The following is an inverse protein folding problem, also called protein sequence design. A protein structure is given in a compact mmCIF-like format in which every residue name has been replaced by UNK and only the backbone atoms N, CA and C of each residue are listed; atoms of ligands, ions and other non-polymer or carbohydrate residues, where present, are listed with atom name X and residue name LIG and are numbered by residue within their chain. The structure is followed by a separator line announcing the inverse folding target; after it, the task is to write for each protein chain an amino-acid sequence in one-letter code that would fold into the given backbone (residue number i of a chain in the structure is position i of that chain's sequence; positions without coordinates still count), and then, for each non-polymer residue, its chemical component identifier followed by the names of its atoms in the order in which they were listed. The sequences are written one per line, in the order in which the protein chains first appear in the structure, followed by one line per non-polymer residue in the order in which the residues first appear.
data_IF_336756219668
#
_entry.id   IF_336756219668
#
_cell.length_a   1.000
_cell.length_b   1.000
_cell.length_c   1.000
_cell.angle_alpha   90.00
_cell.angle_beta   90.00
_cell.angle_gamma   90.00
#
_symmetry.space_group_name_H-M   'P 1'
#
loop_
_entity.id
_entity.type
_entity.pdbx_description
1 polymer ?
#
# COMPACT_ATOMS: atom_id res chain seq x y z
N UNK A 1 -23.96 -11.28 30.08
CA UNK A 1 -23.90 -12.47 30.38
C UNK A 1 -23.94 -13.39 28.84
N UNK A 2 -25.34 -13.16 28.57
CA UNK A 2 -25.80 -13.48 27.31
C UNK A 2 -24.93 -13.73 25.81
N UNK A 3 -24.35 -12.55 25.66
CA UNK A 3 -23.33 -12.68 24.35
C UNK A 3 -22.36 -13.72 24.63
N UNK A 4 -21.71 -13.86 25.79
CA UNK A 4 -20.52 -14.19 26.12
C UNK A 4 -20.71 -15.78 25.85
N UNK A 5 -22.08 -16.37 26.52
CA UNK A 5 -22.75 -17.67 26.22
C UNK A 5 -22.91 -18.26 24.79
N UNK A 6 -23.20 -17.13 23.86
CA UNK A 6 -23.18 -17.74 22.53
C UNK A 6 -21.89 -17.84 22.29
N UNK A 7 -20.46 -16.80 21.94
CA UNK A 7 -19.74 -16.82 21.93
C UNK A 7 -19.17 -18.40 22.50
N UNK A 8 -19.49 -18.46 23.33
CA UNK A 8 -18.87 -19.97 23.95
C UNK A 8 -19.15 -21.03 23.88
N UNK A 9 -20.61 -21.13 23.52
CA UNK A 9 -21.31 -22.26 22.63
C UNK A 9 -20.56 -22.03 20.96
N UNK A 10 -20.44 -21.62 20.15
CA UNK A 10 -19.98 -21.12 19.24
C UNK A 10 -18.80 -21.62 18.77
N UNK A 11 -17.47 -21.24 20.03
CA UNK A 11 -16.60 -21.74 20.41
C UNK A 11 -16.21 -23.24 20.71
N UNK A 12 -16.91 -23.99 21.38
CA UNK A 12 -17.08 -25.27 21.62
C UNK A 12 -17.44 -26.24 20.35
N UNK A 13 -18.80 -25.98 19.85
CA UNK A 13 -19.18 -26.37 18.24
C UNK A 13 -17.67 -25.87 17.74
N UNK A 14 -17.20 -25.53 17.38
CA UNK A 14 -15.45 -25.20 16.52
C UNK A 14 -14.27 -26.50 17.25
N UNK A 15 -14.46 -26.87 18.44
CA UNK A 15 -13.88 -27.31 19.18
C UNK A 15 -14.23 -28.92 18.95
N UNK A 16 -15.41 -29.41 19.54
CA UNK A 16 -16.33 -30.58 18.93
C UNK A 16 -18.02 -30.73 18.39
N UNK A 17 -17.37 -30.46 17.04
CA UNK A 17 -18.76 -30.08 16.11
C UNK A 17 -19.84 -31.73 16.20
N UNK A 18 -19.39 -32.75 16.40
CA UNK A 18 -20.10 -33.46 16.43
C UNK A 18 -21.24 -33.86 17.57
N UNK A 19 -20.46 -33.57 18.97
CA UNK A 19 -21.35 -33.36 20.54
C UNK A 19 -21.91 -32.23 20.41
N UNK A 20 -22.33 -31.50 19.62
CA UNK A 20 -22.47 -29.98 20.40
C UNK A 20 -23.36 -29.15 18.86
N UNK A 21 -23.37 -30.00 17.92
CA UNK A 21 -24.57 -29.57 16.60
C UNK A 21 -25.32 -29.00 16.98
N UNK A 22 -26.51 -30.02 17.64
CA UNK A 22 -27.82 -29.60 18.47
C UNK A 22 -28.00 -28.16 19.27
N UNK A 23 -26.64 -28.52 19.72
CA UNK A 23 -26.90 -27.31 20.82
C UNK A 23 -26.32 -25.75 20.49
N UNK A 24 -25.52 -25.51 19.58
CA UNK A 24 -25.13 -24.68 18.50
C UNK A 24 -26.55 -24.16 17.92
N UNK A 25 -27.44 -25.22 17.31
CA UNK A 25 -28.08 -24.89 16.19
C UNK A 25 -29.46 -24.15 17.34
N UNK A 26 -29.86 -24.63 18.74
CA UNK A 26 -30.68 -24.30 19.28
C UNK A 26 -30.65 -22.47 20.05
N UNK A 27 -29.21 -22.48 20.16
CA UNK A 27 -29.12 -21.19 20.98
C UNK A 27 -29.13 -19.87 19.78
N UNK A 28 -28.10 -20.84 18.43
CA UNK A 28 -28.41 -19.61 16.91
C UNK A 28 -30.03 -18.97 17.18
N UNK A 29 -30.95 -20.29 17.43
CA UNK A 29 -32.02 -19.93 16.65
C UNK A 29 -33.00 -19.03 17.31
N UNK A 30 -32.56 -19.40 19.12
CA UNK A 30 -33.06 -18.50 20.07
C UNK A 30 -32.48 -17.02 19.90
N UNK A 31 -31.25 -17.21 19.51
CA UNK A 31 -30.66 -15.54 19.66
C UNK A 31 -31.47 -15.31 18.31
N UNK A 32 -31.50 -15.51 16.91
CA UNK A 32 -31.93 -15.00 16.00
C UNK A 32 -33.62 -14.63 15.85
N UNK A 33 -34.30 -15.26 16.42
CA UNK A 33 -35.66 -15.60 16.55
C UNK A 33 -36.50 -15.14 17.52
N UNK A 34 -35.90 -15.78 18.75
CA UNK A 34 -36.68 -15.19 20.52
C UNK A 34 -35.93 -13.88 21.04
N UNK A 35 -35.03 -13.54 20.55
CA UNK A 35 -33.98 -12.70 21.27
C UNK A 35 -34.42 -10.74 21.00
N UNK A 36 -35.17 -10.52 22.11
CA UNK A 36 -35.27 -8.91 21.61
C UNK A 36 -33.89 -7.80 21.76
N UNK A 37 -33.35 -9.07 22.02
CA UNK A 37 -31.91 -7.64 22.40
C UNK A 37 -31.15 -7.69 20.66
N UNK A 38 -30.79 -6.45 20.25
CA UNK A 38 -30.32 -6.40 18.77
C UNK A 38 -28.93 -6.96 18.63
N UNK A 39 -27.79 -6.64 19.76
CA UNK A 39 -26.79 -7.52 19.65
C UNK A 39 -26.12 -8.27 19.75
N UNK A 40 -26.65 -9.22 20.45
CA UNK A 40 -27.67 -10.67 20.42
C UNK A 40 -28.08 -11.28 19.32
N UNK A 41 -29.09 -10.78 18.50
CA UNK A 41 -29.26 -10.99 16.94
C UNK A 41 -28.56 -10.97 16.10
N UNK A 42 -27.75 -9.36 15.84
CA UNK A 42 -26.97 -9.10 15.03
C UNK A 42 -25.32 -10.33 15.45
N UNK A 43 -25.13 -10.55 16.50
CA UNK A 43 -23.73 -11.42 16.60
C UNK A 43 -24.16 -12.71 15.81
N UNK A 44 -25.91 -13.24 16.69
CA UNK A 44 -26.07 -14.40 16.36
C UNK A 44 -26.21 -14.88 14.91
N UNK A 45 -26.99 -13.94 13.96
CA UNK A 45 -26.57 -14.15 12.70
C UNK A 45 -25.12 -13.83 11.88
N UNK A 46 -24.02 -13.28 12.60
CA UNK A 46 -22.73 -13.15 11.89
C UNK A 46 -22.41 -14.35 12.34
N UNK A 47 -22.55 -15.22 13.59
CA UNK A 47 -21.87 -16.62 13.66
C UNK A 47 -22.88 -17.37 12.90
N UNK A 48 -23.97 -17.55 12.14
CA UNK A 48 -24.67 -18.15 11.65
C UNK A 48 -24.33 -18.03 9.97
N UNK A 49 -23.62 -17.16 9.56
CA UNK A 49 -23.48 -17.09 8.18
C UNK A 49 -22.44 -17.38 8.49
N UNK A 50 -21.26 -17.27 9.10
CA UNK A 50 -19.67 -17.37 8.96
C UNK A 50 -19.20 -19.15 9.01
N UNK A 51 -20.12 -19.78 9.86
CA UNK A 51 -20.89 -21.35 10.33
C UNK A 51 -20.96 -21.75 9.19
N UNK A 52 -21.78 -21.32 8.40
CA UNK A 52 -22.88 -21.80 7.23
C UNK A 52 -21.91 -21.58 5.81
N UNK A 53 -21.29 -20.43 5.75
CA UNK A 53 -20.51 -20.07 4.18
C UNK A 53 -18.83 -21.02 4.42
N UNK A 54 -17.92 -20.75 5.53
CA UNK A 54 -16.75 -21.51 5.57
C UNK A 54 -16.55 -21.58 7.29
N UNK A 55 -16.34 -22.58 7.83
CA UNK A 55 -16.22 -23.30 8.77
C UNK A 55 -14.37 -23.25 9.02
N UNK A 56 -13.29 -23.33 8.19
CA UNK A 56 -12.03 -23.01 8.47
C UNK A 56 -11.94 -21.31 8.88
N UNK A 57 -12.49 -20.15 8.04
CA UNK A 57 -12.61 -19.10 8.86
C UNK A 57 -13.14 -19.25 9.75
N UNK A 58 -13.93 -19.35 9.86
CA UNK A 58 -14.97 -19.46 10.77
C UNK A 58 -13.62 -20.00 12.68
N UNK A 59 -13.25 -20.61 12.31
CA UNK A 59 -12.15 -21.61 13.55
C UNK A 59 -11.32 -20.20 13.43
N UNK A 60 -10.47 -19.56 12.86
CA UNK A 60 -9.02 -18.45 12.71
C UNK A 60 -10.03 -16.85 13.58
N UNK A 61 -11.63 -17.20 12.73
CA UNK A 61 -11.73 -15.83 13.38
C UNK A 61 -12.08 -15.57 15.01
N UNK A 62 -12.96 -16.91 15.26
CA UNK A 62 -13.63 -16.75 16.92
C UNK A 62 -13.01 -17.89 17.65
N UNK A 63 -12.00 -18.31 16.81
CA UNK A 63 -10.60 -19.25 18.29
C UNK A 63 -9.53 -18.10 17.87
N UNK A 64 -9.50 -16.84 17.40
CA UNK A 64 -8.20 -16.11 17.34
C UNK A 64 -7.97 -15.88 19.08
N UNK A 65 -6.07 -15.68 19.11
CA UNK A 65 -5.98 -15.25 20.06
C UNK A 65 -5.84 -13.78 20.33
N UNK A 66 -6.43 -12.93 21.26
CA UNK A 66 -6.70 -11.74 21.93
C UNK A 66 -5.32 -11.54 21.59
N UNK A 67 -5.01 -9.86 20.84
CA UNK A 67 -3.43 -9.63 20.42
C UNK A 67 -3.02 -9.10 21.71
N UNK A 68 -1.98 -9.07 22.19
CA UNK A 68 -1.21 -8.12 23.41
C UNK A 68 -1.06 -6.67 23.12
N UNK A 69 -2.26 -6.50 23.66
CA UNK A 69 -2.13 -5.06 23.60
C UNK A 69 -0.65 -4.56 24.68
N UNK A 70 0.28 -4.24 24.15
CA UNK A 70 1.41 -3.44 25.14
C UNK A 70 0.92 -1.76 25.06
N UNK A 71 0.85 -1.07 26.01
CA UNK A 71 0.64 0.14 26.79
C UNK A 71 2.23 0.63 26.54
N UNK A 72 2.91 1.41 26.10
CA UNK A 72 4.06 1.91 26.00
C UNK A 72 4.30 2.42 26.69
N UNK A 73 3.48 2.85 27.92
CA UNK A 73 3.84 2.96 29.40
C UNK A 73 4.47 2.43 30.56
N UNK A 74 4.33 0.77 30.31
CA UNK A 74 4.92 0.02 30.99
C UNK A 74 6.52 -0.46 30.39
N UNK A 75 7.02 0.38 29.61
CA UNK A 75 8.49 0.77 28.89
C UNK A 75 9.15 1.80 30.05
N UNK A 76 8.97 2.89 30.92
CA UNK A 76 9.32 3.80 31.69
C UNK A 76 10.16 2.84 32.76
N UNK A 77 11.70 3.07 32.72
CA UNK A 77 12.47 2.68 34.02
C UNK A 77 11.53 3.36 35.50
N UNK A 78 11.74 2.34 36.41
CA UNK A 78 10.87 3.02 37.38
C UNK A 78 11.26 4.28 38.20
N UNK A 79 12.61 4.51 38.19
CA UNK A 79 13.49 5.42 38.48
C UNK A 79 13.33 6.57 38.03
N UNK A 80 13.22 6.80 36.31
CA UNK A 80 12.69 8.39 35.37
C UNK A 80 11.37 7.91 35.52
N UNK A 81 10.71 7.10 35.93
CA UNK A 81 9.15 7.26 36.38
C UNK A 81 9.20 7.99 37.82
N UNK A 82 9.82 7.28 38.64
CA UNK A 82 9.89 8.21 39.86
C UNK A 82 10.13 9.86 39.72
N UNK A 83 11.60 10.32 38.71
CA UNK A 83 11.89 11.76 38.84
C UNK A 83 10.62 12.43 37.94
N UNK A 84 9.60 11.72 36.63
CA UNK A 84 9.25 11.87 35.98
C UNK A 84 8.00 12.61 36.51
N UNK A 85 7.42 11.98 37.73
CA UNK A 85 6.54 12.42 38.64
C UNK A 85 6.62 13.68 39.12
N UNK A 86 7.73 14.15 39.35
CA UNK A 86 8.12 15.42 40.16
C UNK A 86 7.73 16.45 39.01
N UNK A 87 7.87 16.39 37.98
CA UNK A 87 7.51 17.18 36.44
C UNK A 87 6.44 16.93 36.19
N UNK A 88 5.29 16.37 36.41
CA UNK A 88 4.18 16.07 35.43
C UNK A 88 3.83 17.62 35.06
N UNK A 89 3.22 18.21 34.04
CA UNK A 89 2.91 18.83 33.56
C UNK A 89 3.63 20.04 33.02
N UNK A 90 4.93 19.67 32.30
CA UNK A 90 6.02 19.80 31.96
C UNK A 90 6.35 19.18 30.82
N UNK A 91 7.39 19.41 29.66
CA UNK A 91 7.50 18.94 28.82
C UNK A 91 8.64 17.65 28.74
N UNK A 92 9.01 17.05 30.03
CA UNK A 92 9.94 16.15 30.55
C UNK A 92 8.78 15.10 30.57
N UNK A 93 7.66 15.33 31.18
CA UNK A 93 6.94 14.08 31.05
C UNK A 93 5.85 13.61 30.02
N UNK A 94 6.17 14.55 29.09
CA UNK A 94 5.38 14.31 27.56
C UNK A 94 6.47 13.51 26.57
N UNK A 95 7.70 13.70 26.93
CA UNK A 95 8.62 13.19 25.72
C UNK A 95 9.46 12.16 26.55
N UNK A 96 9.18 11.45 27.87
CA UNK A 96 9.64 10.91 28.96
C UNK A 96 11.36 10.83 29.16
N UNK A 97 11.30 11.84 29.27
CA UNK A 97 12.66 12.20 28.66
C UNK A 97 13.33 13.29 30.73
N UNK A 98 14.06 13.25 31.32
CA UNK A 98 14.84 14.38 32.42
C UNK A 98 14.71 15.29 32.04
N UNK A 99 14.70 16.14 33.25
CA UNK A 99 14.45 17.83 32.31
C UNK A 99 15.74 17.91 31.98
N UNK A 100 17.32 17.09 32.73
CA UNK A 100 18.45 17.72 32.23
C UNK A 100 18.57 17.71 30.47
N UNK A 101 17.71 16.82 29.86
CA UNK A 101 18.14 16.64 28.34
C UNK A 101 17.30 17.33 27.90
N UNK A 102 17.19 18.63 28.24
CA UNK A 102 16.15 19.68 27.37
C UNK A 102 17.09 20.89 27.42
N UNK A 103 18.17 20.96 28.42
CA UNK A 103 18.73 22.43 28.62
C UNK A 103 20.23 21.75 29.57
N UNK A 104 21.21 22.10 27.95
CA UNK A 104 22.81 21.93 27.99
C UNK A 104 23.10 23.08 28.85
N UNK A 105 23.59 22.79 30.01
CA UNK A 105 24.72 24.02 30.74
C UNK A 105 23.59 24.91 31.60
N UNK A 106 24.11 25.28 32.82
CA UNK A 106 24.04 26.51 33.82
C UNK A 106 22.69 26.40 34.48
N UNK A 107 23.31 25.93 35.65
CA UNK A 107 23.01 26.72 37.25
C UNK A 107 21.34 26.35 37.63
N UNK A 108 20.54 25.85 37.67
CA UNK A 108 19.13 26.07 38.07
C UNK A 108 18.48 24.69 38.42
N UNK A 109 18.58 23.54 38.15
CA UNK A 109 17.57 22.47 38.15
C UNK A 109 17.69 22.12 39.96
N UNK A 110 16.60 22.22 40.40
CA UNK A 110 16.86 21.47 41.75
C UNK A 110 15.55 20.66 41.10
N UNK A 111 16.97 19.56 41.75
CA UNK A 111 16.77 18.15 41.80
C UNK A 111 15.15 17.81 43.05
N UNK A 112 14.20 17.67 42.47
CA UNK A 112 12.82 17.10 43.07
C UNK A 112 12.77 15.76 43.46
N UNK A 113 13.08 15.31 44.37
CA UNK A 113 13.25 13.54 44.45
C UNK A 113 12.13 13.33 45.26
N UNK A 114 11.07 12.39 44.82
CA UNK A 114 10.07 11.85 45.67
C UNK A 114 10.87 10.65 46.83
N UNK A 115 9.98 11.22 47.88
CA UNK A 115 10.25 10.49 49.59
C UNK A 115 10.24 9.11 49.20
N UNK A 116 11.16 8.41 49.64
CA UNK A 116 11.40 6.74 49.62
C UNK A 116 10.48 6.12 50.43
N UNK A 117 9.44 5.53 49.05
CA UNK A 117 8.26 4.98 49.44
C UNK A 117 8.63 3.22 50.66
N UNK A 118 8.06 4.12 51.73
CA UNK A 118 8.11 3.24 52.67
C UNK A 118 6.81 1.94 52.34
N UNK A 119 7.52 0.60 52.46
CA UNK A 119 7.10 -0.36 51.98
C UNK A 119 5.68 -0.58 53.12
N UNK A 120 4.21 -0.02 52.21
CA UNK A 120 2.78 -1.03 52.59
C UNK A 120 3.03 -2.40 52.13
N UNK A 121 3.19 -3.14 53.08
CA UNK A 121 3.12 -4.50 53.13
C UNK A 121 1.91 -4.89 52.63
N UNK A 122 1.49 -5.20 51.27
CA UNK A 122 0.29 -6.29 51.30
C UNK A 122 0.70 -7.19 50.77
N UNK A 123 1.02 -8.41 51.24
CA UNK A 123 0.57 -9.81 50.46
C UNK A 123 1.47 -10.13 49.58
N UNK A 124 2.47 -11.07 49.44
CA UNK A 124 2.52 -12.46 49.22
C UNK A 124 1.68 -13.40 49.10
N UNK A 125 0.97 -13.74 48.37
CA UNK A 125 0.60 -15.34 48.91
C UNK A 125 0.91 -15.96 47.26
N UNK A 126 2.29 -16.65 47.22
CA UNK A 126 2.34 -17.51 45.99
C UNK A 126 2.55 -19.22 46.96
N UNK A 127 2.01 -20.18 47.09
CA UNK A 127 1.97 -21.21 48.05
C UNK A 127 3.09 -21.90 46.75
N UNK A 128 4.29 -22.45 47.26
CA UNK A 128 4.99 -23.26 47.36
C UNK A 128 5.39 -24.69 46.32
N UNK A 129 6.45 -24.58 46.11
CA UNK A 129 6.62 -26.27 45.02
C UNK A 129 6.27 -27.32 46.26
N UNK A 130 6.37 -28.53 45.82
CA UNK A 130 7.48 -29.65 46.05
C UNK A 130 6.87 -31.18 45.52
N UNK A 131 7.96 -32.08 44.93
CA UNK A 131 8.61 -32.79 43.66
C UNK A 131 7.67 -34.27 44.04
N UNK A 132 8.48 -34.62 42.64
CA UNK A 132 8.11 -35.57 42.50
C UNK A 132 8.99 -36.32 40.82
N UNK A 133 9.89 -37.11 40.86
CA UNK A 133 10.50 -37.92 39.88
C UNK A 133 9.74 -38.83 39.29
N UNK A 134 9.57 -38.93 37.90
CA UNK A 134 9.00 -40.47 37.10
C UNK A 134 9.22 -40.31 35.55
N UNK A 135 10.30 -41.28 34.96
CA UNK A 135 10.05 -41.59 33.58
C UNK A 135 9.46 -41.52 32.39
N UNK A 136 9.57 -41.78 30.95
CA UNK A 136 9.65 -42.36 29.85
C UNK A 136 8.25 -42.44 29.13
N UNK A 137 8.33 -42.05 27.74
CA UNK A 137 8.07 -42.54 26.64
C UNK A 137 6.50 -42.39 26.30
N UNK A 138 6.76 -42.93 24.86
CA UNK A 138 5.82 -43.20 23.69
C UNK A 138 4.66 -42.24 22.98
N UNK A 139 4.78 -41.37 21.68
CA UNK A 139 4.16 -41.68 20.42
C UNK A 139 3.62 -43.59 20.08
N UNK A 140 2.83 -43.78 19.15
CA UNK A 140 1.99 -43.32 18.20
C UNK A 140 0.48 -43.64 17.67
N UNK A 141 -0.35 -42.95 16.99
CA UNK A 141 -0.87 -43.21 15.93
C UNK A 141 -1.91 -42.19 14.88
N UNK A 142 -1.74 -41.87 13.84
CA UNK A 142 -2.31 -42.67 12.23
C UNK A 142 -3.22 -41.98 12.01
N UNK A 143 -3.78 -41.50 10.82
CA UNK A 143 -4.40 -40.87 10.10
C UNK A 143 -5.56 -42.07 9.91
N UNK A 144 -7.05 -42.15 9.44
CA UNK A 144 -7.47 -42.58 8.30
C UNK A 144 -8.55 -41.33 7.62
N UNK A 145 -8.52 -41.25 6.27
CA UNK A 145 -9.61 -40.25 5.49
C UNK A 145 -10.71 -40.84 5.66
N UNK A 146 -11.45 -40.58 5.13
CA UNK A 146 -12.47 -40.92 4.61
C UNK A 146 -13.66 -39.74 4.47
N UNK A 147 -14.54 -39.59 3.05
CA UNK A 147 -15.51 -37.91 3.11
C UNK A 147 -16.71 -38.74 2.58
N UNK A 148 -17.74 -37.73 2.62
CA UNK A 148 -19.20 -38.13 2.67
C UNK A 148 -19.87 -37.99 3.42
N UNK A 149 -20.26 -36.69 4.02
CA UNK A 149 -21.74 -36.58 4.84
C UNK A 149 -22.11 -34.61 4.84
N UNK A 150 -21.51 -33.85 3.90
CA UNK A 150 -22.30 -32.61 3.67
C UNK A 150 -22.99 -32.46 2.74
N UNK A 151 -23.57 -33.45 2.10
CA UNK A 151 -24.31 -33.14 1.27
C UNK A 151 -26.39 -33.40 1.15
N UNK A 152 -26.50 -33.57 2.78
CA UNK A 152 -27.52 -33.46 2.51
C UNK A 152 -28.35 -32.04 3.80
N UNK A 153 -27.69 -31.13 3.87
CA UNK A 153 -28.15 -30.21 5.06
C UNK A 153 -28.46 -28.92 3.79
N UNK A 154 -28.73 -28.80 2.52
CA UNK A 154 -28.67 -27.72 1.43
C UNK A 154 -30.58 -28.17 1.00
N UNK A 155 -31.69 -28.90 1.54
CA UNK A 155 -33.26 -28.92 1.26
C UNK A 155 -34.03 -28.41 1.97
N UNK A 156 -34.04 -26.91 2.28
CA UNK A 156 -35.25 -26.30 2.76
C UNK A 156 -35.33 -25.25 1.97
N UNK A 157 -36.00 -24.93 1.02
CA UNK A 157 -36.91 -24.39 0.43
C UNK A 157 -37.53 -23.67 1.06
N UNK A 158 -37.48 -22.31 1.41
CA UNK A 158 -38.80 -21.15 1.82
C UNK A 158 -38.70 -20.02 1.40
N UNK A 159 -39.41 -20.06 0.45
CA UNK A 159 -39.92 -19.04 -0.61
C UNK A 159 -40.75 -17.96 0.35
N UNK A 160 -40.77 -16.50 -0.09
CA UNK A 160 -41.35 -15.97 0.52
C UNK A 160 -43.24 -15.30 0.13
N UNK A 161 -43.96 -15.39 1.01
CA UNK A 161 -45.35 -15.60 0.65
C UNK A 161 -45.39 -13.96 0.02
N UNK A 162 -45.87 -13.78 -1.16
CA UNK A 162 -46.70 -12.31 -2.16
C UNK A 162 -47.99 -12.00 -1.02
N UNK A 163 -48.34 -10.72 -1.24
CA UNK A 163 -49.50 -9.82 -1.22
C UNK A 163 -49.39 -8.95 -1.88
N UNK A 164 -50.30 -8.32 -3.12
CA UNK A 164 -50.30 -6.60 -3.36
C UNK A 164 -50.14 -6.52 -5.06
N UNK A 165 -51.26 -5.98 -4.74
CA UNK A 165 -51.59 -6.29 -6.99
C UNK A 165 -51.65 -5.53 -7.58
N UNK A 166 -51.24 -5.34 -9.30
CA UNK A 166 -50.46 -4.37 -10.14
C UNK A 166 -51.10 -3.10 -10.72
N UNK A 167 -50.70 -2.01 -10.27
CA UNK A 167 -50.78 -1.19 -11.56
C UNK A 167 -49.67 -0.89 -12.71
N UNK A 168 -50.54 -0.84 -13.78
CA UNK A 168 -50.09 -0.89 -15.28
C UNK A 168 -49.06 0.77 -15.70
N UNK A 169 -48.09 0.61 -16.63
CA UNK A 169 -47.80 1.66 -17.21
C UNK A 169 -48.41 2.61 -17.48
N UNK A 170 -48.21 4.34 -18.06
CA UNK A 170 -48.60 4.78 -18.89
C UNK A 170 -47.63 6.57 -19.42
N UNK A 171 -47.47 6.18 -20.49
CA UNK A 171 -46.87 7.50 -20.84
C UNK A 171 -47.65 8.68 -21.38
N UNK A 172 -47.23 9.68 -20.93
CA UNK A 172 -47.90 11.17 -21.37
C UNK A 172 -46.68 12.08 -21.21
N UNK A 173 -46.97 12.88 -22.76
CA UNK A 173 -46.07 13.73 -23.38
C UNK A 173 -47.24 14.76 -22.87
N UNK A 174 -46.39 15.83 -22.82
CA UNK A 174 -46.80 17.06 -23.15
C UNK A 174 -45.84 18.16 -21.75
N UNK A 175 -44.99 19.44 -22.19
CA UNK A 175 -45.59 19.90 -23.63
C UNK A 175 -44.43 21.29 -23.35
N UNK A 176 -43.82 22.02 -24.33
CA UNK A 176 -43.26 23.35 -24.28
C UNK A 176 -43.43 24.86 -23.00
N UNK A 177 -42.70 24.91 -22.13
CA UNK A 177 -42.88 26.24 -21.77
C UNK A 177 -41.74 27.01 -22.06
N UNK A 178 -41.59 28.10 -23.16
CA UNK A 178 -41.00 28.90 -23.09
C UNK A 178 -40.52 29.74 -22.58
N UNK A 179 -39.16 30.25 -22.41
CA UNK A 179 -38.86 31.57 -21.25
C UNK A 179 -37.44 32.23 -22.19
N UNK A 180 -37.88 32.57 -23.18
CA UNK A 180 -37.13 33.57 -23.76
C UNK A 180 -37.54 34.91 -24.27
N UNK A 181 -38.14 35.79 -23.24
CA UNK A 181 -38.89 36.78 -23.94
C UNK A 181 -38.16 38.26 -22.67
N UNK A 182 -37.64 39.32 -23.65
CA UNK A 182 -37.29 40.37 -23.33
C UNK A 182 -36.24 41.05 -23.75
N UNK A 183 -35.92 41.70 -24.11
CA UNK A 183 -35.14 43.27 -23.87
C UNK A 183 -34.02 43.55 -24.79
N UNK A 184 -33.91 43.44 -25.65
CA UNK A 184 -32.95 44.58 -26.92
C UNK A 184 -33.13 45.66 -26.47
N UNK A 185 -32.36 46.43 -26.45
CA UNK A 185 -32.17 47.90 -27.17
C UNK A 185 -31.47 48.81 -26.95
N UNK A 186 -30.55 49.35 -27.35
CA UNK A 186 -29.29 50.33 -27.19
C UNK A 186 -28.33 50.90 -26.24
N UNK A 187 -27.27 50.47 -26.58
CA UNK A 187 -26.62 51.89 -27.06
C UNK A 187 -25.14 51.28 -28.09
N UNK A 188 -26.05 51.73 -29.52
CA UNK A 188 -25.24 51.84 -30.70
C UNK A 188 -24.22 52.30 -30.80
N UNK A 189 -23.46 52.07 -31.98
CA UNK A 189 -22.28 52.95 -32.63
C UNK A 189 -21.01 53.25 -32.34
N UNK A 190 -19.67 52.47 -32.91
CA UNK A 190 -19.87 52.46 -34.00
C UNK A 190 -18.49 53.40 -34.19
N UNK A 191 -17.73 52.86 -35.63
CA UNK A 191 -17.38 52.37 -36.91
C UNK A 191 -16.54 52.29 -37.36
N UNK A 192 -15.76 51.13 -37.80
CA UNK A 192 -14.54 51.22 -39.04
C UNK A 192 -12.97 51.08 -38.71
N UNK A 193 -11.85 51.28 -39.79
CA UNK A 193 -11.69 50.18 -40.97
C UNK A 193 -11.04 50.01 -40.82
N UNK A 194 -10.23 48.97 -41.63
CA UNK A 194 -9.03 48.80 -42.74
C UNK A 194 -8.33 47.91 -42.48
N UNK A 195 -7.87 46.74 -42.68
CA UNK A 195 -6.35 46.62 -43.10
C UNK A 195 -5.71 47.43 -44.07
N UNK A 196 -4.47 47.46 -44.45
CA UNK A 196 -3.63 45.84 -45.41
C UNK A 196 -2.15 45.57 -44.93
N UNK A 197 -1.49 44.67 -45.91
CA UNK A 197 -0.29 44.68 -45.95
C UNK A 197 0.04 44.69 -46.65
N UNK A 198 1.51 44.12 -47.29
CA UNK A 198 2.55 43.21 -46.65
C UNK A 198 4.14 43.91 -46.97
N UNK A 199 4.65 43.22 -46.35
CA UNK A 199 6.60 43.73 -46.56
C UNK A 199 7.71 42.86 -46.08
N UNK A 200 8.19 42.10 -46.84
CA UNK A 200 10.04 41.85 -45.83
C UNK A 200 10.77 42.83 -46.53
N UNK A 201 11.74 43.28 -45.63
CA UNK A 201 13.16 42.49 -45.85
C UNK A 201 14.50 42.30 -45.21
N UNK A 202 15.10 41.40 -45.23
CA UNK A 202 16.29 40.73 -44.93
C UNK A 202 17.46 42.20 -44.16
N UNK A 203 17.85 41.83 -43.36
CA UNK A 203 19.11 42.32 -43.20
C UNK A 203 20.31 42.04 -41.74
N UNK A 204 21.11 41.27 -42.15
CA UNK A 204 22.00 40.98 -40.72
C UNK A 204 22.73 41.97 -40.19
N UNK A 205 22.96 41.65 -38.96
CA UNK A 205 23.82 42.52 -37.69
C UNK A 205 23.75 42.48 -36.46
N UNK A 206 24.98 41.79 -35.89
CA UNK A 206 25.43 41.53 -34.33
C UNK A 206 25.63 43.01 -34.04
N UNK A 207 25.89 43.29 -32.67
CA UNK A 207 26.29 42.40 -31.29
C UNK A 207 25.32 43.14 -30.30
N UNK A 208 25.90 42.50 -29.12
CA UNK A 208 25.83 42.97 -27.84
C UNK A 208 24.62 42.62 -27.02
N UNK A 209 24.52 42.05 -26.00
CA UNK A 209 24.08 41.91 -24.36
C UNK A 209 22.75 41.17 -24.17
N UNK A 210 23.17 40.64 -22.75
CA UNK A 210 22.01 40.70 -21.78
C UNK A 210 20.77 39.66 -22.11
N UNK A 211 21.01 38.30 -21.91
CA UNK A 211 21.42 37.90 -20.22
C UNK A 211 20.01 37.57 -19.51
N UNK A 212 19.30 37.17 -19.77
CA UNK A 212 17.29 36.66 -19.22
C UNK A 212 17.38 35.52 -19.21
N UNK A 213 18.23 34.61 -19.09
CA UNK A 213 17.90 33.13 -18.95
C UNK A 213 18.39 32.72 -17.45
N UNK A 214 18.35 33.99 -16.42
CA UNK A 214 18.45 33.33 -14.90
C UNK A 214 17.49 34.60 -13.85
N UNK A 215 16.50 34.45 -14.41
CA UNK A 215 15.32 35.04 -13.53
C UNK A 215 14.22 34.13 -13.34
N UNK A 216 14.45 32.79 -14.19
CA UNK A 216 13.32 32.08 -13.17
C UNK A 216 14.02 30.93 -12.51
N UNK A 217 15.17 31.41 -11.73
CA UNK A 217 16.13 30.34 -11.00
C UNK A 217 16.21 30.68 -9.87
N UNK A 218 15.73 31.95 -9.30
CA UNK A 218 16.63 33.08 -8.01
C UNK A 218 14.95 33.45 -7.38
N UNK A 219 13.80 32.91 -7.37
CA UNK A 219 12.69 33.53 -6.49
C UNK A 219 11.84 31.76 -6.06
N UNK A 220 12.66 31.57 -4.77
CA UNK A 220 12.06 30.03 -4.11
C UNK A 220 13.00 28.57 -3.87
N UNK A 221 14.19 29.00 -2.76
CA UNK A 221 15.03 27.97 -2.19
C UNK A 221 13.50 27.13 -1.88
N UNK A 222 13.32 25.82 -2.89
CA UNK A 222 12.63 24.73 -2.00
C UNK A 222 13.66 23.92 -2.94
N UNK A 223 14.46 23.07 -2.04
CA UNK A 223 14.99 21.71 -2.84
C UNK A 223 14.65 21.45 -3.82
N UNK A 224 15.33 20.92 -4.92
CA UNK A 224 15.24 19.64 -6.12
C UNK A 224 14.78 18.69 -5.13
N UNK A 225 13.52 18.34 -5.08
CA UNK A 225 13.35 16.84 -4.58
C UNK A 225 13.37 16.00 -5.78
N UNK A 226 14.44 15.14 -5.44
CA UNK A 226 15.58 14.28 -6.15
C UNK A 226 14.07 12.91 -6.20
N UNK A 227 13.13 12.83 -7.81
CA UNK A 227 12.32 11.97 -7.61
C UNK A 227 12.71 10.75 -8.14
N UNK A 228 12.38 9.65 -7.73
CA UNK A 228 12.02 8.69 -8.06
C UNK A 228 13.01 8.50 -9.38
N UNK A 229 13.64 7.64 -9.66
CA UNK A 229 13.92 7.40 -11.24
C UNK A 229 12.65 6.73 -11.76
N UNK A 230 12.89 7.32 -13.19
CA UNK A 230 11.77 6.68 -14.13
C UNK A 230 12.44 6.40 -15.48
N UNK A 231 11.88 4.85 -15.04
CA UNK A 231 12.00 4.74 -16.81
C UNK A 231 11.82 5.18 -18.34
N UNK A 232 12.41 4.95 -19.53
CA UNK A 232 12.00 6.00 -20.39
C UNK A 232 10.42 5.15 -20.92
N UNK A 233 9.59 5.98 -22.08
CA UNK A 233 8.18 5.41 -22.35
C UNK A 233 9.27 4.11 -23.42
N UNK A 234 8.14 3.53 -23.25
CA UNK A 234 8.66 2.42 -24.18
C UNK A 234 7.32 1.41 -24.52
N UNK A 235 7.26 1.34 -26.17
CA UNK A 235 6.11 0.55 -26.85
C UNK A 235 5.61 -0.82 -26.70
N UNK A 236 4.61 -0.48 -25.80
CA UNK A 236 3.90 -1.51 -25.24
C UNK A 236 3.01 -2.57 -26.31
N UNK A 237 1.93 -1.59 -26.78
CA UNK A 237 1.42 -2.49 -28.09
C UNK A 237 2.01 -1.36 -29.25
N UNK A 238 2.03 -1.83 -30.20
CA UNK A 238 2.27 -1.69 -31.49
C UNK A 238 1.01 -1.40 -32.39
N UNK A 239 1.00 -0.61 -33.28
CA UNK A 239 0.21 -0.01 -34.11
C UNK A 239 -0.32 -1.17 -34.98
N UNK A 240 0.66 -2.13 -35.56
CA UNK A 240 0.22 -3.44 -36.12
C UNK A 240 -0.82 -3.90 -35.53
N UNK A 241 -1.07 -4.60 -34.19
CA UNK A 241 -1.32 -5.51 -33.36
C UNK A 241 -2.83 -5.00 -33.16
N UNK A 242 -2.81 -3.63 -33.30
CA UNK A 242 -3.71 -2.77 -32.48
C UNK A 242 -4.84 -2.43 -33.51
N UNK A 243 -5.05 -2.78 -35.17
CA UNK A 243 -5.72 -1.75 -36.09
C UNK A 243 -5.35 -0.57 -36.15
N UNK A 244 -4.23 -0.02 -35.59
CA UNK A 244 -3.26 1.57 -36.22
C UNK A 244 -3.51 2.29 -34.61
N UNK A 245 -3.91 1.74 -33.53
CA UNK A 245 -3.41 2.00 -32.20
C UNK A 245 -2.31 1.41 -31.87
N UNK A 246 -1.27 2.88 -31.70
CA UNK A 246 0.24 2.60 -30.81
C UNK A 246 -0.19 3.24 -29.21
N UNK A 247 0.36 2.30 -28.51
CA UNK A 247 0.85 2.34 -26.65
C UNK A 247 2.10 2.36 -26.59
N UNK A 248 2.23 3.67 -26.18
CA UNK A 248 3.67 3.82 -25.60
C UNK A 248 3.46 4.28 -24.01
N UNK A 249 4.33 3.43 -23.14
CA UNK A 249 4.08 3.88 -21.67
C UNK A 249 5.67 3.82 -20.97
N UNK A 250 5.10 4.42 -19.39
CA UNK A 250 6.29 4.06 -18.48
C UNK A 250 5.57 3.95 -17.34
N UNK A 251 5.73 3.80 -16.17
CA UNK A 251 5.52 3.93 -14.96
C UNK A 251 6.14 4.67 -13.88
N UNK A 252 5.41 5.48 -13.05
CA UNK A 252 6.25 6.74 -11.95
C UNK A 252 5.72 6.03 -10.64
N UNK A 253 6.17 6.60 -9.94
CA UNK A 253 5.66 7.53 -8.07
C UNK A 253 6.14 8.60 -8.11
N UNK A 254 5.50 9.48 -7.72
CA UNK A 254 5.63 10.98 -7.39
C UNK A 254 4.53 11.00 -6.57
N UNK A 255 5.11 11.17 -4.94
CA UNK A 255 4.67 11.73 -3.46
C UNK A 255 3.51 10.58 -3.22
N UNK A 256 3.58 9.65 -3.39
CA UNK A 256 2.84 8.32 -2.62
C UNK A 256 1.66 7.64 -3.85
N UNK A 257 1.97 8.59 -5.28
CA UNK A 257 0.99 8.02 -5.66
C UNK A 257 1.76 7.50 -7.29
N UNK A 258 1.12 6.24 -7.40
CA UNK A 258 1.61 5.53 -8.30
C UNK A 258 0.86 5.72 -9.85
N UNK A 259 1.57 6.07 -10.84
CA UNK A 259 1.04 6.78 -12.16
C UNK A 259 1.37 5.53 -13.63
N UNK A 260 0.48 5.25 -14.29
CA UNK A 260 0.71 4.71 -15.33
C UNK A 260 0.70 5.85 -16.78
N UNK A 261 2.40 6.26 -16.82
CA UNK A 261 1.77 7.40 -18.12
C UNK A 261 1.86 6.95 -19.16
N UNK A 262 1.22 7.07 -20.01
CA UNK A 262 0.52 6.55 -21.29
C UNK A 262 1.06 7.68 -22.81
N UNK A 263 1.42 7.02 -23.76
CA UNK A 263 1.04 7.77 -24.99
C UNK A 263 0.25 7.26 -26.25
N UNK A 264 -0.97 7.55 -26.33
CA UNK A 264 -1.91 7.29 -27.34
C UNK A 264 -1.62 7.41 -28.89
N UNK A 265 -1.12 7.17 -29.66
CA UNK A 265 -0.99 7.33 -31.32
C UNK A 265 -1.92 6.47 -31.96
N UNK A 266 -2.86 7.61 -32.77
CA UNK A 266 -3.72 7.02 -34.13
C UNK A 266 -2.40 6.94 -35.06
N UNK A 267 -2.09 5.68 -35.59
CA UNK A 267 -1.68 5.66 -36.88
C UNK A 267 -2.86 5.03 -37.90
N UNK A 268 -3.81 4.70 -37.32
CA UNK A 268 -5.08 4.44 -38.60
C UNK A 268 -5.18 5.96 -39.47
N UNK A 269 -6.71 5.67 -40.14
CA UNK A 269 -7.56 6.31 -40.97
C UNK A 269 -8.87 7.51 -40.49
N UNK A 270 -9.00 5.84 -39.31
CA UNK A 270 -10.47 6.53 -38.10
C UNK A 270 -10.36 7.14 -37.43
N UNK A 271 -11.36 8.10 -37.23
CA UNK A 271 -10.88 8.66 -35.65
C UNK A 271 -10.95 7.42 -34.89
N UNK A 272 -10.46 7.03 -33.46
CA UNK A 272 -10.64 6.80 -32.33
C UNK A 272 -11.17 7.45 -31.26
N UNK A 273 -12.41 6.89 -30.26
CA UNK A 273 -13.06 7.66 -29.11
C UNK A 273 -13.21 6.35 -28.18
N UNK A 274 -13.90 6.48 -27.14
CA UNK A 274 -14.66 5.58 -26.54
C UNK A 274 -13.32 4.95 -25.53
N UNK A 275 -12.66 5.55 -24.90
CA UNK A 275 -10.82 4.37 -24.81
C UNK A 275 -11.73 3.96 -23.38
N UNK A 276 -11.51 2.67 -22.81
CA UNK A 276 -11.52 2.28 -21.58
C UNK A 276 -10.50 1.36 -21.29
N UNK A 277 -9.70 1.41 -19.65
CA UNK A 277 -8.66 0.34 -19.44
C UNK A 277 -9.10 -0.66 -18.72
N UNK A 278 -8.68 -1.56 -18.32
CA UNK A 278 -8.74 -2.55 -17.26
C UNK A 278 -7.67 -3.62 -17.39
N UNK A 279 -7.59 -3.25 -16.24
CA UNK A 279 -6.17 -4.41 -15.72
C UNK A 279 -6.35 -6.44 -15.28
N UNK A 280 -5.86 -7.26 -15.98
CA UNK A 280 -6.23 -7.84 -14.75
C UNK A 280 -5.63 -8.45 -13.52
N UNK A 281 -5.82 -9.47 -12.78
CA UNK A 281 -5.57 -9.55 -11.29
C UNK A 281 -3.79 -9.97 -11.83
N UNK A 282 -2.90 -9.25 -10.47
CA UNK A 282 -1.51 -9.11 -10.75
C UNK A 282 -1.09 -9.49 -9.25
N UNK A 283 0.05 -9.57 -9.05
CA UNK A 283 0.67 -9.75 -8.12
C UNK A 283 0.78 -8.86 -6.96
N UNK A 284 0.46 -7.88 -7.42
CA UNK A 284 0.65 -6.79 -6.55
C UNK A 284 -0.55 -5.79 -6.43
N UNK A 285 -1.43 -6.53 -6.80
CA UNK A 285 -3.40 -5.86 -6.44
C UNK A 285 -3.34 -4.71 -7.14
N UNK A 286 -2.25 -4.07 -8.52
CA UNK A 286 -1.99 -2.99 -9.24
C UNK A 286 -3.75 -2.61 -9.89
N UNK A 287 -4.57 -1.73 -9.89
CA UNK A 287 -5.46 -1.21 -10.85
C UNK A 287 -5.60 0.11 -11.30
N UNK A 288 -5.89 0.70 -11.58
CA UNK A 288 -6.71 1.97 -12.65
C UNK A 288 -7.06 2.70 -11.08
N UNK A 289 -7.03 3.70 -10.61
CA UNK A 289 -7.60 4.42 -9.32
C UNK A 289 -8.41 5.61 -10.24
N UNK A 290 -8.83 5.69 -11.34
CA UNK A 290 -9.48 6.05 -12.18
C UNK A 290 -10.05 5.93 -13.57
N UNK A 291 -10.85 6.25 -14.36
CA UNK A 291 -11.19 5.67 -15.83
C UNK A 291 -10.12 6.44 -16.27
N UNK A 292 -9.74 6.41 -17.67
CA UNK A 292 -8.31 6.26 -18.83
C UNK A 292 -9.66 7.51 -18.98
N UNK A 293 -9.31 8.85 -19.45
CA UNK A 293 -9.46 10.33 -19.52
C UNK A 293 -8.88 10.65 -20.64
N UNK A 294 -9.49 10.42 -22.05
CA UNK A 294 -9.56 10.74 -23.68
C UNK A 294 -10.19 11.83 -23.27
N UNK A 295 -9.70 13.39 -23.94
CA UNK A 295 -10.91 13.83 -23.04
C UNK A 295 -11.24 14.35 -24.51
N UNK A 296 -10.83 14.25 -25.72
CA UNK A 296 -11.26 14.53 -27.50
C UNK A 296 -11.21 12.84 -28.24
N UNK A 297 -11.77 12.83 -29.04
CA UNK A 297 -11.44 11.48 -30.12
C UNK A 297 -10.32 11.71 -30.91
N UNK A 298 -9.36 10.80 -30.61
CA UNK A 298 -8.01 10.85 -31.56
C UNK A 298 -7.92 10.75 -33.00
N UNK A 299 -7.87 11.44 -33.81
CA UNK A 299 -8.10 12.11 -35.27
C UNK A 299 -6.58 10.91 -35.66
N UNK A 300 -6.92 10.38 -37.39
CA UNK A 300 -5.77 10.16 -37.79
C UNK A 300 -4.26 10.63 -37.34
N UNK A 301 -2.84 10.55 -37.05
CA UNK A 301 -1.66 10.66 -36.95
C UNK A 301 -1.79 11.59 -35.46
N UNK A 302 -2.89 11.40 -34.76
CA UNK A 302 -2.57 12.54 -33.69
C UNK A 302 -2.05 11.55 -32.24
N UNK A 303 -1.47 12.38 -31.45
CA UNK A 303 -0.77 11.42 -30.35
C UNK A 303 -1.72 12.65 -28.86
N UNK A 304 -1.61 11.55 -28.17
CA UNK A 304 -2.27 12.21 -26.58
C UNK A 304 -1.67 11.65 -25.33
N UNK A 305 -1.14 12.29 -24.26
CA UNK A 305 -0.56 11.80 -22.92
C UNK A 305 -0.98 11.76 -21.84
N UNK A 306 -1.18 10.86 -21.41
CA UNK A 306 -1.93 10.50 -20.60
C UNK A 306 -1.18 10.38 -19.28
N UNK A 307 -1.91 10.23 -17.90
CA UNK A 307 -1.16 10.05 -16.72
C UNK A 307 -2.25 9.12 -16.16
N UNK A 308 -2.37 7.63 -15.64
CA UNK A 308 -3.66 7.30 -15.48
C UNK A 308 -3.16 6.88 -13.97
N UNK A 309 -3.75 7.47 -12.73
CA UNK A 309 -3.33 7.43 -11.63
C UNK A 309 -3.80 6.00 -11.07
N UNK A 310 -3.07 4.84 -10.45
CA UNK A 310 -2.73 3.49 -9.69
C UNK A 310 -3.04 3.82 -8.39
N UNK A 311 -3.57 2.76 -7.50
CA UNK A 311 -4.10 2.03 -6.73
C UNK A 311 -3.72 0.25 -6.84
N UNK A 312 -3.39 -0.17 -5.29
CA UNK A 312 -2.79 -1.21 -4.93
C UNK A 312 -3.72 -2.12 -4.14
N UNK A 313 -4.85 -1.26 -4.42
CA UNK A 313 -6.37 -2.36 -3.83
C UNK A 313 -7.02 -3.14 -4.32
N UNK A 314 -6.44 -3.28 -5.84
CA UNK A 314 -7.43 -4.58 -6.82
C UNK A 314 -7.15 -6.02 -6.31
N UNK A 315 -7.38 -6.55 -7.24
CA UNK A 315 -7.73 -8.21 -7.19
C UNK A 315 -5.91 -8.80 -7.12
N UNK A 316 -5.85 -9.69 -5.94
CA UNK A 316 -4.17 -9.89 -6.81
C UNK A 316 -4.43 -11.29 -7.18
N UNK A 317 -3.18 -11.92 -7.77
CA UNK A 317 -2.84 -13.55 -8.20
C UNK A 317 -1.17 -13.55 -8.62
N UNK A 318 -0.75 -14.44 -7.84
CA UNK A 318 0.84 -14.30 -8.79
C UNK A 318 0.84 -14.75 -10.17
N UNK A 319 1.11 -13.68 -10.67
CA UNK A 319 2.09 -13.93 -11.66
C UNK A 319 3.08 -14.41 -12.06
N UNK A 320 3.81 -14.60 -13.28
CA UNK A 320 5.47 -15.16 -13.64
C UNK A 320 5.77 -13.97 -15.37
N UNK A 321 6.01 -13.28 -15.12
CA UNK A 321 6.91 -13.06 -14.08
C UNK A 321 5.90 -11.99 -13.11
N UNK A 322 7.00 -11.84 -11.43
CA UNK A 322 5.83 -11.45 -10.55
C UNK A 322 5.73 -9.52 -10.83
N UNK A 323 6.26 -9.41 -11.98
CA UNK A 323 5.88 -7.81 -11.98
C UNK A 323 5.32 -7.40 -13.39
N UNK A 324 4.43 -8.91 -14.11
CA UNK A 324 4.31 -8.51 -15.46
C UNK A 324 2.64 -8.35 -14.96
N UNK A 325 1.89 -7.08 -15.73
CA UNK A 325 0.86 -6.22 -15.99
C UNK A 325 0.27 -7.04 -17.49
N UNK A 326 -1.25 -7.73 -17.25
CA UNK A 326 -1.87 -7.58 -18.39
C UNK A 326 -2.78 -6.85 -18.71
N UNK A 327 -2.56 -6.13 -19.80
CA UNK A 327 -3.78 -4.78 -19.58
C UNK A 327 -4.79 -5.12 -20.92
N UNK A 328 -5.98 -5.37 -20.72
CA UNK A 328 -7.05 -4.53 -21.97
C UNK A 328 -7.41 -3.05 -22.39
N UNK A 329 -7.28 -2.78 -23.51
CA UNK A 329 -7.36 -1.36 -23.98
C UNK A 329 -8.36 -1.33 -25.29
N UNK A 330 -9.44 -0.89 -24.64
CA UNK A 330 -10.99 -0.68 -25.31
C UNK A 330 -10.66 0.84 -26.13
N UNK A 331 -11.46 0.41 -27.22
CA UNK A 331 -12.22 1.99 -28.03
C UNK A 331 -12.99 1.30 -28.71
N UNK A 332 -13.77 2.38 -29.70
CA UNK A 332 -14.83 2.28 -30.53
C UNK A 332 -14.58 1.04 -31.79
N UNK A 333 -13.23 0.59 -32.05
CA UNK A 333 -12.84 -0.17 -33.04
C UNK A 333 -13.09 -1.59 -32.26
N UNK A 334 -12.53 -1.56 -31.02
CA UNK A 334 -11.91 -3.08 -30.61
C UNK A 334 -11.45 -3.12 -29.40
N UNK A 335 -11.16 -4.40 -28.78
CA UNK A 335 -10.53 -4.34 -27.48
C UNK A 335 -8.99 -5.23 -27.43
N UNK A 336 -8.28 -4.52 -26.95
CA UNK A 336 -6.89 -4.53 -27.55
C UNK A 336 -5.50 -5.68 -25.85
N UNK A 337 -5.50 -5.96 -26.13
CA UNK A 337 -4.64 -6.71 -25.17
C UNK A 337 -2.72 -6.69 -25.02
N UNK A 338 -2.00 -6.11 -24.07
CA UNK A 338 -0.48 -6.45 -24.10
C UNK A 338 0.06 -6.85 -22.70
N UNK A 339 0.87 -6.92 -22.32
CA UNK A 339 1.91 -7.45 -21.16
C UNK A 339 2.53 -6.06 -21.31
N UNK A 340 3.28 -6.07 -20.17
CA UNK A 340 4.17 -5.01 -19.71
C UNK A 340 4.85 -5.38 -18.28
N UNK A 341 5.91 -5.10 -18.00
CA UNK A 341 6.56 -5.30 -16.81
C UNK A 341 6.73 -4.06 -15.97
N UNK A 342 6.12 -4.22 -14.67
CA UNK A 342 6.38 -2.67 -14.31
C UNK A 342 7.96 -2.71 -13.45
N UNK A 343 8.58 -1.76 -12.95
CA UNK A 343 9.71 -1.86 -12.48
C UNK A 343 9.29 -1.40 -10.50
N UNK A 344 9.57 -2.48 -9.84
CA UNK A 344 9.39 -2.81 -8.67
C UNK A 344 9.48 -1.79 -7.96
N UNK A 345 10.42 -0.88 -8.28
CA UNK A 345 10.61 0.65 -7.31
C UNK A 345 9.15 1.49 -7.24
N UNK A 346 8.42 1.41 -8.12
CA UNK A 346 7.16 2.15 -8.01
C UNK A 346 6.78 1.63 -6.85
N UNK A 347 6.38 0.27 -6.30
CA UNK A 347 5.89 0.13 -5.29
C UNK A 347 6.50 0.30 -3.47
N UNK A 348 7.76 1.09 -3.91
CA UNK A 348 8.12 0.72 -2.41
C UNK A 348 7.66 2.30 -1.66
N UNK A 349 7.02 2.16 -0.73
CA UNK A 349 6.31 3.09 0.01
C UNK A 349 7.39 4.20 1.13
N UNK A 350 7.05 5.12 1.07
CA UNK A 350 7.44 6.27 2.48
C UNK A 350 8.09 5.77 3.44
N UNK A 351 6.94 5.09 4.23
CA UNK A 351 7.36 4.22 5.65
C UNK A 351 7.98 2.80 5.43
N UNK A 352 9.18 3.14 4.91
CA UNK A 352 10.01 2.15 4.47
C UNK A 352 11.53 1.93 5.41
N UNK A 353 10.98 3.38 6.24
CA UNK A 353 12.53 2.91 6.97
C UNK A 353 11.71 2.73 8.26
N UNK A 354 13.00 1.19 8.15
CA UNK A 354 13.63 0.67 9.45
C UNK A 354 14.50 1.37 10.85
N UNK A 355 13.50 0.95 11.79
CA UNK A 355 14.41 1.41 12.75
C UNK A 355 15.56 0.30 13.15
N UNK A 356 16.89 0.63 13.63
CA UNK A 356 18.29 0.12 14.01
C UNK A 356 18.02 -1.30 14.45
N UNK A 357 17.19 -0.96 16.06
CA UNK A 357 16.94 -2.22 16.63
C UNK A 357 16.17 -3.50 15.43
N UNK A 358 15.17 -3.01 14.89
CA UNK A 358 14.11 -3.60 14.52
C UNK A 358 14.81 -4.41 13.36
N UNK A 359 15.51 -3.92 12.85
CA UNK A 359 16.96 -4.17 11.46
C UNK A 359 17.33 -5.39 12.00
N UNK A 360 18.17 -5.33 13.29
CA UNK A 360 19.05 -6.22 13.95
C UNK A 360 17.98 -7.90 13.97
N UNK A 361 17.31 -7.51 14.70
CA UNK A 361 16.15 -8.49 15.23
C UNK A 361 15.67 -9.11 13.64
N UNK A 362 14.77 -8.48 12.80
CA UNK A 362 14.60 -8.88 11.81
C UNK A 362 15.62 -9.44 10.49
N UNK A 363 16.61 -9.17 10.74
CA UNK A 363 18.33 -9.37 9.94
C UNK A 363 17.96 -11.30 10.47
N UNK A 364 18.29 -11.14 11.94
CA UNK A 364 18.77 -12.17 12.56
C UNK A 364 17.53 -13.51 12.47
N UNK A 365 16.27 -13.29 12.12
CA UNK A 365 15.30 -13.73 12.23
C UNK A 365 14.84 -14.17 11.08
N UNK A 366 15.34 -13.61 10.04
CA UNK A 366 14.95 -14.17 8.70
C UNK A 366 16.04 -15.35 7.90
N UNK A 367 15.69 -16.60 7.53
CA UNK A 367 16.50 -17.36 7.67
C UNK A 367 17.61 -17.13 6.27
N UNK A 368 18.54 -17.45 6.46
CA UNK A 368 19.66 -17.44 5.54
C UNK A 368 20.28 -18.38 4.00
N UNK A 369 19.06 -18.88 3.93
CA UNK A 369 18.21 -19.49 3.11
C UNK A 369 17.65 -18.82 2.22
N UNK A 370 16.88 -17.43 2.76
CA UNK A 370 16.70 -16.32 2.19
C UNK A 370 17.36 -15.47 1.40
N UNK A 371 18.44 -15.24 1.87
CA UNK A 371 19.70 -14.50 1.33
C UNK A 371 19.63 -14.73 0.06
N UNK A 372 19.59 -13.47 -0.84
CA UNK A 372 19.93 -13.80 -1.85
C UNK A 372 21.23 -12.65 -2.36
N UNK A 373 22.68 -13.26 -2.94
CA UNK A 373 23.42 -12.21 -2.83
C UNK A 373 23.32 -11.90 -4.83
N UNK A 374 23.43 -10.60 -5.35
CA UNK A 374 23.63 -10.16 -6.23
C UNK A 374 25.11 -8.55 -6.74
N UNK A 375 25.42 -8.99 -7.85
CA UNK A 375 27.08 -7.99 -8.05
C UNK A 375 25.75 -6.70 -9.10
N UNK A 376 26.16 -5.42 -8.82
CA UNK A 376 25.46 -4.05 -9.24
C UNK A 376 26.90 -3.85 -9.81
N UNK A 377 27.49 -4.13 -11.01
CA UNK A 377 28.42 -4.07 -11.95
C UNK A 377 28.36 -2.62 -12.25
N UNK A 378 29.31 -2.12 -12.41
CA UNK A 378 30.07 -0.52 -13.28
C UNK A 378 29.85 0.10 -12.69
N UNK A 379 29.31 0.90 -11.19
CA UNK A 379 28.79 1.94 -10.70
C UNK A 379 30.41 2.23 -9.92
N UNK A 380 30.13 3.47 -10.09
CA UNK A 380 31.65 4.29 -9.20
C UNK A 380 31.08 5.31 -8.30
N UNK A 381 29.79 5.26 -7.89
CA UNK A 381 29.20 6.35 -7.12
C UNK A 381 29.88 5.74 -5.65
N UNK A 382 29.94 6.88 -4.94
CA UNK A 382 30.39 6.91 -3.24
C UNK A 382 29.37 6.67 -2.56
N UNK A 383 29.47 6.01 -1.43
CA UNK A 383 28.57 5.64 -0.33
C UNK A 383 27.21 6.43 0.17
N UNK A 384 27.79 7.51 -0.03
CA UNK A 384 26.85 8.84 0.39
C UNK A 384 25.73 9.19 -0.68
N UNK A 385 26.36 9.15 -2.21
CA UNK A 385 25.64 9.31 -3.53
C UNK A 385 24.93 8.47 -3.59
N UNK A 386 25.72 7.04 -3.29
CA UNK A 386 24.36 5.63 -3.58
C UNK A 386 23.33 5.94 -2.24
N UNK A 387 23.40 6.26 -1.20
CA UNK A 387 22.24 6.68 -0.07
C UNK A 387 21.46 7.37 -0.69
N UNK A 388 22.39 8.77 -1.04
CA UNK A 388 21.01 9.92 -1.39
C UNK A 388 19.91 9.38 -2.96
N UNK A 389 20.56 8.66 -3.52
CA UNK A 389 20.30 8.55 -5.00
C UNK A 389 18.67 7.29 -4.36
N UNK A 390 18.99 6.16 -3.75
CA UNK A 390 18.51 5.54 -3.05
C UNK A 390 17.50 5.74 -1.99
N UNK A 391 17.67 6.78 -1.50
CA UNK A 391 16.62 7.60 -0.82
C UNK A 391 15.48 8.39 -1.44
N UNK A 392 15.66 8.63 -2.91
CA UNK A 392 14.67 9.64 -3.67
C UNK A 392 13.62 8.38 -4.04
N UNK A 393 14.12 7.29 -4.19
CA UNK A 393 13.24 5.89 -4.70
C UNK A 393 12.91 4.96 -3.04
N UNK A 394 12.40 5.69 -2.38
CA UNK A 394 12.20 5.10 -0.98
C UNK A 394 13.19 3.67 -0.36
N UNK A 395 14.10 4.02 -0.81
CA UNK A 395 15.27 3.19 0.11
C UNK A 395 15.75 3.18 0.76
N UNK A 396 15.97 3.30 2.03
CA UNK A 396 16.03 4.54 3.26
C UNK A 396 17.70 3.30 4.04
N UNK A 397 19.01 4.12 4.04
CA UNK A 397 20.23 3.99 4.98
C UNK A 397 19.81 3.78 6.55
N UNK A 398 19.99 2.95 7.28
CA UNK A 398 19.83 2.59 8.53
C UNK A 398 20.70 2.79 9.13
N UNK A 399 21.87 2.10 8.80
CA UNK A 399 23.67 2.34 9.35
C UNK A 399 24.78 2.38 7.90
N UNK A 400 25.16 2.62 8.38
CA UNK A 400 26.60 2.78 7.39
C UNK A 400 27.74 2.66 8.40
N UNK A 401 28.45 1.74 7.66
CA UNK A 401 29.98 1.06 8.64
C UNK A 401 30.71 1.32 7.49
N UNK A 402 32.25 1.64 8.02
CA UNK A 402 33.30 0.85 7.90
C UNK A 402 34.07 -0.16 7.67
N UNK A 403 34.30 -1.08 6.95
CA UNK A 403 35.17 -2.39 7.78
C UNK A 403 36.39 -2.25 6.65
N UNK A 404 38.12 -2.29 6.99
CA UNK A 404 38.56 -2.73 6.43
C UNK A 404 38.71 -1.68 5.37
N UNK A 405 38.00 -0.36 5.52
CA UNK A 405 38.30 0.23 4.28
C UNK A 405 37.08 0.00 3.01
N UNK A 406 36.26 -1.10 3.46
CA UNK A 406 34.92 -1.41 2.76
C UNK A 406 33.67 -0.40 3.14
N UNK A 407 33.06 0.34 2.66
CA UNK A 407 31.44 0.61 2.82
C UNK A 407 31.02 -0.10 3.12
N UNK A 408 30.06 -0.05 3.88
CA UNK A 408 29.00 -1.10 4.50
C UNK A 408 27.74 -0.77 4.66
N UNK A 409 26.65 -0.25 3.44
CA UNK A 409 25.49 -0.14 3.61
C UNK A 409 24.21 -0.40 4.27
N UNK A 410 23.72 -0.18 5.35
CA UNK A 410 22.81 -1.31 5.62
C UNK A 410 20.89 -0.75 5.19
N UNK A 411 20.17 -1.27 4.43
CA UNK A 411 18.94 -0.31 3.96
C UNK A 411 18.24 -1.22 4.57
N UNK A 412 17.48 -0.61 4.35
CA UNK A 412 15.45 -1.23 4.48
C UNK A 412 14.53 -0.47 3.14
N UNK A 413 13.61 -1.23 3.03
CA UNK A 413 12.35 -0.63 2.36
C UNK A 413 11.29 -1.42 2.40
N UNK A 414 10.41 -1.18 2.14
CA UNK A 414 8.62 -1.79 2.43
C UNK A 414 7.68 -1.61 1.02
N UNK A 415 7.37 -2.88 0.67
CA UNK A 415 6.73 -2.42 -0.20
C UNK A 415 5.04 -2.30 0.08
N UNK A 416 3.88 -2.09 -0.91
CA UNK A 416 2.77 -1.47 -0.81
C UNK A 416 1.59 -2.36 0.08
N UNK A 417 2.06 -3.97 -0.48
CA UNK A 417 1.47 -5.02 0.57
C UNK A 417 2.16 -5.19 1.96
N UNK A 418 3.18 -4.36 2.02
CA UNK A 418 3.67 -4.57 3.61
C UNK A 418 4.73 -5.64 3.61
N UNK A 419 5.18 -6.34 2.72
CA UNK A 419 6.29 -6.84 2.68
C UNK A 419 7.80 -6.07 2.96
N UNK A 420 8.63 -6.44 3.83
CA UNK A 420 9.73 -5.77 3.80
C UNK A 420 10.96 -6.39 3.27
N UNK A 421 11.80 -6.01 2.78
CA UNK A 421 13.42 -5.94 2.50
C UNK A 421 14.41 -5.56 2.90
N UNK A 422 15.54 -6.19 2.82
CA UNK A 422 16.68 -6.14 4.12
C UNK A 422 17.75 -6.02 3.27
N UNK A 423 18.33 -5.21 2.84
CA UNK A 423 19.74 -4.78 2.37
C UNK A 423 20.91 -4.54 2.97
N UNK A 424 21.93 -5.25 2.81
CA UNK A 424 23.32 -5.17 2.75
C UNK A 424 24.02 -4.57 1.73
N UNK A 425 24.59 -3.32 1.41
CA UNK A 425 25.36 -3.21 0.36
C UNK A 425 26.94 -2.85 0.77
N UNK A 426 27.47 -3.88 0.00
CA UNK A 426 29.28 -3.51 -0.02
C UNK A 426 29.47 -3.23 -1.14
N UNK A 427 30.65 -2.00 -0.77
CA UNK A 427 31.04 -0.73 -1.44
C UNK A 427 32.66 -0.82 -1.27
N UNK A 428 33.48 -1.58 -2.40
CA UNK A 428 34.59 -1.09 -2.34
C UNK A 428 35.60 -0.04 -2.92
N UNK A 429 36.37 0.31 -2.85
CA UNK A 429 37.14 1.59 -3.19
C UNK A 429 37.70 1.31 -4.73
N UNK A 430 38.19 -0.04 -4.65
CA UNK A 430 39.01 -0.40 -6.10
C UNK A 430 38.35 -1.36 -6.53
N UNK A 431 36.95 -1.29 -6.44
CA UNK A 431 36.07 -2.40 -7.10
C UNK A 431 35.03 -1.80 -7.97
N UNK A 432 34.83 -1.45 -9.02
CA UNK A 432 33.76 -0.66 -9.58
C UNK A 432 32.57 -1.64 -9.56
N UNK A 433 32.03 -2.92 -8.97
CA UNK A 433 30.96 -3.83 -8.44
C UNK A 433 30.83 -3.72 -7.14
N UNK A 434 29.47 -3.02 -6.84
CA UNK A 434 28.96 -3.44 -5.66
C UNK A 434 28.64 -4.98 -5.30
N UNK A 435 28.64 -5.48 -4.31
CA UNK A 435 27.86 -6.62 -3.57
C UNK A 435 26.64 -6.11 -2.98
N UNK A 436 25.36 -6.69 -3.60
CA UNK A 436 24.35 -6.49 -2.69
C UNK A 436 23.61 -7.82 -2.27
N UNK A 437 23.52 -8.17 -0.66
CA UNK A 437 22.63 -8.76 -0.55
C UNK A 437 21.54 -8.65 0.23
N UNK A 438 20.11 -9.38 -0.35
CA UNK A 438 18.93 -8.74 0.39
C UNK A 438 18.60 -10.44 1.33
N UNK A 439 17.66 -9.89 2.27
CA UNK A 439 16.68 -10.40 2.81
C UNK A 439 15.32 -10.02 2.84
N UNK A 440 14.50 -11.33 2.46
CA UNK A 440 13.18 -10.91 2.33
C UNK A 440 12.53 -12.38 2.85
N UNK A 441 11.42 -12.70 3.48
CA UNK A 441 10.61 -13.43 4.02
C UNK A 441 10.25 -13.92 3.17
N UNK A 442 9.89 -13.15 2.15
CA UNK A 442 9.86 -13.77 0.32
C UNK A 442 10.34 -13.49 -0.66
N UNK A 443 11.16 -14.54 -0.34
CA UNK A 443 12.59 -14.57 -1.34
C UNK A 443 12.30 -14.36 -3.23
N UNK A 444 11.52 -14.82 -3.86
CA UNK A 444 10.74 -14.23 -5.02
C UNK A 444 11.19 -12.85 -5.18
N UNK A 445 11.17 -12.09 -4.27
CA UNK A 445 11.38 -10.18 -4.42
C UNK A 445 12.10 -10.13 -4.61
N UNK A 446 13.06 -10.64 -4.35
CA UNK A 446 14.58 -10.09 -3.90
C UNK A 446 15.20 -9.94 -5.58
N UNK A 447 14.79 -11.25 -6.86
CA UNK A 447 15.45 -10.88 -7.80
C UNK A 447 15.05 -9.33 -8.10
N UNK A 448 14.16 -8.81 -8.20
CA UNK A 448 13.31 -7.93 -9.03
C UNK A 448 13.66 -6.30 -8.03
N UNK A 449 13.86 -6.29 -6.24
CA UNK A 449 14.40 -5.53 -6.03
C UNK A 449 15.56 -5.54 -6.22
N UNK A 450 16.67 -6.34 -6.62
CA UNK A 450 18.42 -5.53 -7.41
C UNK A 450 18.09 -5.40 -8.75
N UNK A 451 17.09 -5.58 -9.76
CA UNK A 451 16.85 -4.75 -10.41
C UNK A 451 16.45 -3.55 -10.59
N UNK A 452 15.41 -2.90 -9.18
CA UNK A 452 15.46 -1.70 -8.76
C UNK A 452 16.69 -1.05 -8.55
N UNK A 453 17.55 -1.54 -8.00
CA UNK A 453 18.79 -1.13 -7.02
C UNK A 453 19.70 -0.65 -8.51
N UNK A 454 20.38 -1.85 -9.51
CA UNK A 454 20.76 -1.63 -10.48
C UNK A 454 20.28 -0.59 -11.59
N UNK A 455 18.78 -0.54 -11.70
CA UNK A 455 18.23 0.99 -12.41
C UNK A 455 18.60 2.32 -11.79
N UNK A 456 18.19 2.30 -10.94
CA UNK A 456 18.59 3.97 -10.09
C UNK A 456 20.10 4.07 -9.55
N UNK A 457 21.01 2.66 -9.37
CA UNK A 457 22.14 3.63 -9.47
C UNK A 457 22.25 3.59 -10.73
N UNK A 458 22.24 3.13 -11.87
CA UNK A 458 23.03 3.77 -13.21
C UNK A 458 22.44 4.75 -13.67
N UNK A 459 21.25 5.03 -13.47
CA UNK A 459 20.53 6.32 -13.81
C UNK A 459 20.64 7.68 -12.70
#
# INVERSE_FOLDING_TARGET
VQLQLLTAIVKLFLKKPTETQELVQQVLSLATQDSDNPDLRDRGYIYWRLLSTDPVAAKEVVLAEKPLISEETDLIEPTLLDELICYIGTLASVYHKPPSAFVEGSRGVVHKSLPPRTGSSESAESPDAAPSAGQAAEQPAVIPAQGDLLGDLLNLDLGPPVSGPPLAASSVQMGAVDLLGGGLDSLMGGSGFTAPGPAAPAAMGAPLGSGLGDLFDLTGGVGTLSGSYVAPKTVWLPAMKAKGLEISGTFSRQVGSICMDLVLTNKALQVMSDFAIQFNRNSFGLAPAAPLQVHAPLAPNQSVEISLPLNTVGSVMKMDPLNNLQVAVKNNIDVFYFSTLYPLHILFVEDGKMERQMFLATWKDIPNENEAQFQIKDCSLNADAVSSKLQGSNIFTIAKRNVEGQDMLYQSLKLTNGIWVLAELRIQPSNPSFTLSLKCRAPEVSQYVYQAYDAILKN
#
